data_IF_593774495193
#
_entry.id   IF_593774495193
#
_cell.length_a   1.000
_cell.length_b   1.000
_cell.length_c   1.000
_cell.angle_alpha   90.00
_cell.angle_beta   90.00
_cell.angle_gamma   90.00
#
_symmetry.space_group_name_H-M   'P 1'
#
loop_
_entity.id
_entity.type
_entity.pdbx_description
1 polymer ?
#
# COMPACT_ATOMS: atom_id res chain seq x y z
N UNK A 1 -23.75 -9.81 24.42
CA UNK A 1 -22.96 -7.67 23.71
C UNK A 1 -22.87 -6.88 23.71
N UNK A 2 -21.44 -7.40 23.48
CA UNK A 2 -20.39 -7.04 23.79
C UNK A 2 -19.52 -6.72 22.61
N UNK A 3 -20.26 -7.21 20.93
CA UNK A 3 -19.79 -7.51 19.79
C UNK A 3 -20.17 -6.44 19.09
N UNK A 4 -20.95 -5.75 18.86
CA UNK A 4 -21.52 -4.74 17.86
C UNK A 4 -21.18 -3.37 18.19
N UNK A 5 -20.38 -3.13 19.57
CA UNK A 5 -19.97 -1.72 19.99
C UNK A 5 -18.37 -1.66 18.97
N UNK A 6 -17.67 -2.45 19.21
CA UNK A 6 -16.36 -3.13 18.31
C UNK A 6 -16.52 -2.78 16.91
N UNK A 7 -17.42 -3.88 16.51
CA UNK A 7 -17.58 -3.42 14.89
C UNK A 7 -17.76 -1.97 14.98
N UNK A 8 -18.98 -1.50 15.22
CA UNK A 8 -19.30 -0.04 15.43
C UNK A 8 -18.05 0.96 14.93
N UNK A 9 -16.97 0.65 15.95
CA UNK A 9 -16.00 1.52 16.11
C UNK A 9 -15.17 0.87 15.09
N UNK A 10 -14.92 0.32 15.10
CA UNK A 10 -14.25 0.00 13.48
C UNK A 10 -14.73 0.16 11.84
N UNK A 11 -16.17 0.42 12.01
CA UNK A 11 -16.61 0.97 10.92
C UNK A 11 -16.06 2.53 10.64
N UNK A 12 -15.81 3.26 11.56
CA UNK A 12 -15.55 4.78 11.38
C UNK A 12 -14.11 4.88 11.66
N UNK A 13 -13.52 4.04 11.33
CA UNK A 13 -11.69 4.24 10.99
C UNK A 13 -11.58 4.30 8.92
N UNK A 14 -12.66 4.12 8.51
CA UNK A 14 -12.52 3.72 7.27
C UNK A 14 -13.59 4.22 6.61
N UNK A 15 -13.25 5.14 5.47
CA UNK A 15 -14.24 5.51 4.44
C UNK A 15 -14.92 4.27 3.54
N UNK A 16 -14.64 3.05 3.82
CA UNK A 16 -14.51 2.21 3.11
C UNK A 16 -15.42 1.04 3.63
N UNK A 17 -15.28 1.31 5.18
CA UNK A 17 -16.57 0.24 5.50
C UNK A 17 -17.99 1.21 6.48
N UNK A 18 -17.86 2.62 6.49
CA UNK A 18 -18.56 3.36 6.58
C UNK A 18 -19.97 3.15 5.83
N UNK A 19 -21.01 2.56 6.02
CA UNK A 19 -22.08 2.84 5.00
C UNK A 19 -22.65 4.11 5.37
N UNK A 20 -22.22 4.60 4.23
CA UNK A 20 -22.63 6.14 3.77
C UNK A 20 -24.17 5.76 3.31
N UNK A 21 -25.06 6.27 3.31
CA UNK A 21 -26.16 6.91 2.61
C UNK A 21 -25.78 6.87 1.45
N UNK A 22 -26.44 6.12 0.43
CA UNK A 22 -26.44 6.32 -1.24
C UNK A 22 -26.12 8.33 -1.10
N UNK A 23 -25.41 8.77 -1.98
CA UNK A 23 -25.55 10.46 -1.83
C UNK A 23 -26.98 10.12 -3.40
N UNK A 24 -27.74 10.91 -2.41
CA UNK A 24 -29.16 10.90 -3.07
C UNK A 24 -28.92 11.30 -4.62
N UNK A 25 -28.98 10.34 -5.62
CA UNK A 25 -28.75 10.62 -6.57
C UNK A 25 -30.44 11.07 -7.05
N UNK A 26 -30.23 12.38 -7.70
CA UNK A 26 -30.35 13.26 -8.43
C UNK A 26 -31.28 14.89 -7.74
N UNK A 27 -30.78 15.98 -7.97
CA UNK A 27 -31.17 17.16 -7.96
C UNK A 27 -31.33 17.56 -9.52
N UNK A 28 -31.78 17.24 -10.26
CA UNK A 28 -31.51 18.14 -10.99
C UNK A 28 -32.07 19.56 -10.95
N UNK A 29 -31.24 20.89 -11.24
CA UNK A 29 -31.99 21.95 -11.25
C UNK A 29 -30.34 22.86 -11.12
N UNK A 30 -30.09 23.54 -11.99
CA UNK A 30 -29.35 24.45 -12.35
C UNK A 30 -28.82 25.62 -11.29
N UNK A 31 -27.03 26.05 -11.27
CA UNK A 31 -26.55 26.81 -10.91
C UNK A 31 -25.48 26.72 -10.88
N UNK A 32 -23.82 27.17 -11.56
CA UNK A 32 -22.90 27.11 -11.81
C UNK A 32 -21.96 27.72 -10.43
N UNK A 33 -21.71 26.16 -10.69
CA UNK A 33 -20.09 25.60 -10.27
C UNK A 33 -19.97 24.52 -11.25
N UNK A 34 -19.09 24.26 -11.91
CA UNK A 34 -19.12 23.12 -12.84
C UNK A 34 -18.81 22.02 -12.34
N UNK A 35 -20.07 21.25 -11.65
CA UNK A 35 -20.17 20.47 -10.82
C UNK A 35 -19.07 19.47 -10.17
N UNK A 36 -18.51 19.94 -9.13
CA UNK A 36 -18.07 19.54 -7.58
C UNK A 36 -18.71 17.79 -7.48
N UNK A 37 -17.45 16.85 -7.83
CA UNK A 37 -18.24 15.42 -7.22
C UNK A 37 -17.03 15.06 -6.39
N UNK A 38 -17.27 14.18 -5.82
CA UNK A 38 -15.72 13.30 -4.82
C UNK A 38 -14.79 12.75 -6.45
N UNK A 39 -15.08 12.23 -7.22
CA UNK A 39 -14.52 12.01 -8.26
C UNK A 39 -13.42 13.27 -8.59
N UNK A 40 -14.20 13.76 -8.62
CA UNK A 40 -12.76 15.41 -9.56
C UNK A 40 -12.12 15.93 -8.08
N UNK A 41 -12.52 15.54 -6.56
CA UNK A 41 -11.88 16.01 -5.47
C UNK A 41 -10.59 15.09 -5.18
N UNK A 42 -11.15 13.45 -5.57
CA UNK A 42 -10.03 12.83 -5.45
C UNK A 42 -9.21 12.73 -6.67
N UNK A 43 -9.29 13.15 -7.64
CA UNK A 43 -8.23 13.33 -8.96
C UNK A 43 -7.65 14.31 -8.76
N UNK A 44 -8.23 15.75 -8.24
CA UNK A 44 -7.50 16.98 -7.53
C UNK A 44 -5.99 16.13 -6.40
N UNK A 45 -6.97 15.93 -5.43
CA UNK A 45 -5.76 15.11 -4.50
C UNK A 45 -5.14 14.63 -5.41
N UNK A 46 -4.73 13.38 -5.79
CA UNK A 46 -3.90 12.73 -6.13
C UNK A 46 -2.86 13.50 -7.15
N UNK A 47 -3.06 14.35 -7.87
CA UNK A 47 -2.41 15.34 -8.98
C UNK A 47 -2.06 16.10 -8.01
N UNK A 48 -2.51 16.67 -6.74
CA UNK A 48 -1.52 17.29 -5.68
C UNK A 48 -0.82 16.62 -4.40
N UNK A 49 -0.89 15.66 -4.28
CA UNK A 49 -0.14 14.29 -3.71
C UNK A 49 1.00 13.97 -4.57
N UNK A 50 1.02 13.93 -5.94
CA UNK A 50 2.08 13.70 -6.79
C UNK A 50 3.11 14.63 -6.87
N UNK A 51 2.52 16.46 -7.01
CA UNK A 51 3.59 17.45 -7.24
C UNK A 51 4.16 18.28 -6.03
N UNK A 52 3.54 17.57 -4.61
CA UNK A 52 3.49 18.52 -3.71
C UNK A 52 3.92 17.35 -2.77
N UNK A 53 3.54 15.97 -2.66
CA UNK A 53 3.80 15.08 -1.69
C UNK A 53 2.97 15.02 -0.37
N UNK A 54 3.10 14.15 0.72
CA UNK A 54 1.63 14.17 1.53
C UNK A 54 2.33 15.11 3.19
N UNK A 55 3.76 15.72 2.58
CA UNK A 55 3.98 16.48 3.64
C UNK A 55 2.55 18.02 3.56
N UNK A 56 2.91 18.35 2.43
CA UNK A 56 2.39 19.93 2.18
C UNK A 56 0.76 20.01 1.76
N UNK A 57 0.46 18.10 1.87
CA UNK A 57 -0.81 18.58 1.23
C UNK A 57 -2.17 18.94 2.46
N UNK A 58 -2.90 19.32 2.48
CA UNK A 58 -3.68 20.18 3.12
C UNK A 58 -5.51 20.17 1.92
N UNK A 59 -6.68 20.24 2.81
CA UNK A 59 -7.87 20.41 2.60
C UNK A 59 -8.09 21.81 1.95
N UNK A 60 -7.02 22.87 3.15
CA UNK A 60 -7.18 24.07 2.21
C UNK A 60 -6.21 24.31 0.78
N UNK A 61 -5.54 23.93 0.56
CA UNK A 61 -4.37 23.56 -0.51
C UNK A 61 -4.94 22.94 -1.78
N UNK A 62 -5.77 21.99 -1.37
CA UNK A 62 -6.79 21.24 -2.03
C UNK A 62 -7.95 22.08 -2.53
N UNK A 63 -8.61 22.74 -1.88
CA UNK A 63 -9.61 23.60 -1.83
C UNK A 63 -9.07 24.52 -2.88
N UNK A 64 -8.30 25.23 -2.70
CA UNK A 64 -7.53 26.60 -4.19
C UNK A 64 -6.85 25.83 -4.78
N UNK A 65 -6.70 24.55 -4.94
CA UNK A 65 -6.29 24.63 -6.04
C UNK A 65 -7.49 23.97 -7.19
N UNK A 66 -8.81 23.53 -6.79
CA UNK A 66 -9.96 22.82 -7.15
C UNK A 66 -10.78 24.87 -7.26
N UNK A 67 -10.39 26.09 -6.92
CA UNK A 67 -10.59 27.26 -6.87
C UNK A 67 -12.18 27.29 -6.50
N UNK A 68 -12.12 26.29 -4.90
CA UNK A 68 -13.47 26.50 -3.96
C UNK A 68 -13.36 26.58 -2.54
N UNK A 69 -14.02 26.51 -1.88
CA UNK A 69 -14.23 26.92 -0.40
C UNK A 69 -13.70 25.35 0.01
N UNK A 70 -13.15 25.42 1.22
CA UNK A 70 -13.12 23.87 2.07
C UNK A 70 -14.11 23.40 2.77
N UNK A 71 -14.98 24.47 2.43
CA UNK A 71 -16.66 24.05 2.78
C UNK A 71 -17.13 23.04 2.11
N UNK A 72 -16.95 23.51 1.44
CA UNK A 72 -17.45 23.09 -0.55
C UNK A 72 -16.73 21.19 -0.68
N UNK A 73 -15.42 21.10 -0.19
CA UNK A 73 -14.55 20.09 -0.05
C UNK A 73 -15.40 18.88 0.99
N UNK A 74 -15.36 19.81 2.23
CA UNK A 74 -16.21 18.74 3.44
C UNK A 74 -17.26 18.41 3.05
N UNK A 75 -18.14 18.45 2.27
CA UNK A 75 -19.68 18.41 1.85
C UNK A 75 -19.41 17.16 1.44
N UNK A 76 -18.30 16.48 0.23
CA UNK A 76 -18.20 15.23 -0.40
C UNK A 76 -17.44 14.22 0.75
N UNK A 77 -16.14 14.98 1.80
CA UNK A 77 -15.58 13.47 2.38
C UNK A 77 -15.25 14.53 3.48
N UNK A 78 -15.53 13.58 4.64
CA UNK A 78 -16.19 14.46 5.95
C UNK A 78 -13.93 14.67 6.42
N UNK A 79 -13.42 13.91 6.74
CA UNK A 79 -12.23 14.22 6.95
C UNK A 79 -10.68 13.99 5.87
N UNK A 80 -9.56 14.84 5.89
CA UNK A 80 -8.50 14.19 5.31
C UNK A 80 -7.88 12.93 5.02
N UNK A 81 -7.84 12.12 6.19
CA UNK A 81 -7.50 10.99 6.01
C UNK A 81 -8.63 9.82 4.89
N UNK A 82 -10.35 10.35 4.93
CA UNK A 82 -11.03 9.70 4.12
C UNK A 82 -10.69 10.00 2.76
N UNK A 83 -10.43 11.10 2.64
CA UNK A 83 -9.97 11.65 1.39
C UNK A 83 -8.01 11.01 0.93
N UNK A 84 -7.37 10.93 1.68
CA UNK A 84 -6.00 9.76 1.43
C UNK A 84 -6.56 8.47 1.00
N UNK A 85 -7.57 7.92 2.05
CA UNK A 85 -8.06 6.51 1.53
C UNK A 85 -8.33 6.48 0.17
N UNK A 86 -9.49 7.34 -0.02
CA UNK A 86 -9.97 7.86 -1.63
C UNK A 86 -9.10 7.76 -2.60
N UNK A 87 -8.08 8.84 -2.42
CA UNK A 87 -6.59 9.00 -2.92
C UNK A 87 -6.04 7.50 -3.50
N UNK A 88 -5.76 6.84 -2.42
CA UNK A 88 -4.71 5.54 -2.41
C UNK A 88 -6.00 4.61 -3.28
N UNK A 89 -7.04 4.43 -3.11
CA UNK A 89 -7.37 3.41 -3.80
C UNK A 89 -8.11 3.97 -5.50
N UNK A 90 -7.91 5.30 -5.52
CA UNK A 90 -7.88 6.02 -6.91
C UNK A 90 -6.37 5.14 -7.69
N UNK A 91 -5.50 5.44 -6.97
CA UNK A 91 -4.24 5.58 -7.79
C UNK A 91 -3.88 4.06 -7.71
N UNK A 92 -5.07 2.67 -6.79
CA UNK A 92 -4.88 1.52 -6.89
C UNK A 92 -5.24 0.80 -7.99
N UNK A 93 -6.19 1.61 -8.89
CA UNK A 93 -7.26 1.71 -9.60
C UNK A 93 -6.30 1.39 -11.48
N UNK A 94 -5.46 1.67 -11.07
CA UNK A 94 -4.20 1.96 -12.20
C UNK A 94 -3.67 0.13 -12.82
N UNK A 95 -3.94 -0.32 -11.15
CA UNK A 95 -3.41 -1.61 -11.42
C UNK A 95 -4.07 -2.28 -12.54
N UNK A 96 -3.83 -3.36 -13.19
CA UNK A 96 -4.44 -4.28 -13.88
C UNK A 96 -4.99 -5.32 -13.02
N UNK A 97 -6.01 -6.27 -12.69
CA UNK A 97 -5.91 -7.13 -12.14
C UNK A 97 -5.98 -8.41 -12.69
N UNK A 98 -4.55 -8.97 -12.36
CA UNK A 98 -4.45 -10.68 -12.66
C UNK A 98 -5.62 -11.28 -13.46
N UNK A 99 -5.85 -11.81 -14.58
CA UNK A 99 -7.04 -12.73 -15.08
C UNK A 99 -6.46 -14.05 -14.79
N UNK A 100 -6.43 -14.57 -13.71
CA UNK A 100 -6.08 -15.87 -13.39
C UNK A 100 -7.02 -17.11 -14.32
N UNK A 101 -7.98 -16.64 -15.17
CA UNK A 101 -8.54 -17.56 -16.17
C UNK A 101 -7.91 -17.27 -17.38
N UNK A 102 -6.79 -17.04 -17.62
CA UNK A 102 -6.21 -16.41 -19.00
C UNK A 102 -5.27 -18.07 -19.33
N UNK A 103 -6.07 -18.11 -20.20
CA UNK A 103 -5.50 -19.99 -20.74
C UNK A 103 -3.95 -19.61 -20.94
N UNK A 104 -3.11 -20.84 -20.65
CA UNK A 104 -1.89 -20.90 -20.94
C UNK A 104 -0.87 -19.85 -20.18
N UNK A 105 -1.79 -19.30 -18.83
CA UNK A 105 -0.81 -18.45 -18.17
C UNK A 105 -0.39 -18.84 -17.64
N UNK A 106 1.30 -18.52 -17.62
CA UNK A 106 2.55 -19.19 -16.24
C UNK A 106 1.97 -18.10 -14.73
N UNK A 107 1.47 -18.84 -13.63
CA UNK A 107 1.37 -18.46 -12.23
C UNK A 107 2.65 -17.44 -11.69
N UNK A 108 3.53 -17.89 -12.47
CA UNK A 108 4.94 -17.72 -11.63
C UNK A 108 4.50 -15.93 -12.46
N UNK A 109 4.83 -15.56 -13.90
CA UNK A 109 4.55 -14.54 -14.65
C UNK A 109 3.23 -13.67 -14.25
N UNK A 110 2.66 -14.37 -13.74
CA UNK A 110 1.71 -13.58 -13.08
C UNK A 110 1.90 -12.38 -11.99
N UNK A 111 2.10 -13.46 -11.12
CA UNK A 111 3.51 -12.71 -9.80
C UNK A 111 4.14 -11.93 -10.33
N UNK A 112 4.96 -12.27 -11.05
CA UNK A 112 5.98 -10.69 -11.37
C UNK A 112 5.11 -9.77 -12.01
N UNK A 113 4.34 -9.67 -13.04
CA UNK A 113 4.01 -8.73 -13.75
C UNK A 113 3.28 -7.33 -12.57
N UNK A 114 2.25 -8.74 -11.30
CA UNK A 114 1.77 -8.01 -10.26
C UNK A 114 2.68 -7.01 -9.87
N UNK A 115 3.54 -8.30 -8.99
CA UNK A 115 4.96 -7.31 -8.80
C UNK A 115 5.05 -5.80 -9.05
N UNK A 116 5.48 -6.50 -9.98
CA UNK A 116 6.12 -4.94 -10.64
C UNK A 116 5.33 -4.02 -11.53
N UNK A 117 3.87 -4.18 -11.51
CA UNK A 117 3.03 -3.38 -11.15
C UNK A 117 2.42 -2.70 -10.54
N UNK A 118 2.57 -3.29 -9.09
CA UNK A 118 2.40 -2.37 -7.75
C UNK A 118 3.69 -1.78 -7.37
N UNK A 119 4.87 -2.06 -7.63
CA UNK A 119 6.44 -1.25 -7.38
C UNK A 119 6.13 -0.17 -8.60
N UNK A 120 5.87 -0.15 -9.97
CA UNK A 120 5.49 0.66 -10.84
C UNK A 120 4.66 1.85 -10.29
N UNK A 121 3.16 1.51 -10.00
CA UNK A 121 2.38 2.51 -9.25
C UNK A 121 3.72 3.41 -7.87
N UNK A 122 3.75 2.04 -6.66
CA UNK A 122 4.45 3.23 -5.86
C UNK A 122 5.73 3.69 -6.43
N UNK A 123 6.19 4.11 -7.75
CA UNK A 123 7.31 4.90 -7.56
C UNK A 123 6.75 6.10 -8.60
N UNK A 124 5.36 5.87 -8.88
CA UNK A 124 4.33 7.22 -9.51
C UNK A 124 3.92 7.60 -8.89
N UNK A 125 3.57 7.14 -7.62
CA UNK A 125 3.09 7.63 -6.58
C UNK A 125 3.77 7.88 -5.37
N UNK A 126 5.05 8.05 -4.91
CA UNK A 126 5.96 8.12 -3.70
C UNK A 126 5.31 8.36 -2.62
N UNK A 127 4.52 9.28 -2.44
CA UNK A 127 3.07 9.64 -1.40
C UNK A 127 2.62 8.29 -0.79
N UNK A 128 1.75 7.40 -1.55
CA UNK A 128 1.52 6.08 -1.06
C UNK A 128 2.13 5.61 -0.16
N UNK A 129 3.47 5.06 -0.39
CA UNK A 129 4.06 4.34 0.28
C UNK A 129 4.20 4.94 1.73
N UNK A 130 4.32 6.22 2.12
CA UNK A 130 3.99 6.76 3.21
C UNK A 130 2.86 6.67 3.68
N UNK A 131 1.76 6.31 3.53
CA UNK A 131 0.76 6.05 3.84
C UNK A 131 0.23 4.31 4.03
N UNK A 132 1.64 3.34 3.36
CA UNK A 132 1.72 2.16 3.97
C UNK A 132 1.23 1.74 5.66
N UNK A 133 0.35 1.04 5.96
CA UNK A 133 0.23 0.71 7.41
C UNK A 133 -0.92 1.91 8.35
N UNK A 134 -0.76 3.05 7.45
CA UNK A 134 -1.39 4.28 8.26
C UNK A 134 -3.13 4.06 7.88
N UNK A 135 -3.65 3.58 6.57
CA UNK A 135 -4.75 3.21 5.97
C UNK A 135 -4.92 1.38 6.28
N UNK A 136 -6.56 1.29 6.09
CA UNK A 136 -6.76 0.23 5.83
C UNK A 136 -6.84 -0.32 3.76
N UNK A 137 -6.24 -0.47 3.67
CA UNK A 137 -5.90 -0.96 2.29
C UNK A 137 -7.24 -2.10 1.85
N UNK A 138 -8.19 -1.57 1.70
CA UNK A 138 -9.50 -2.50 1.44
C UNK A 138 -10.83 -1.44 1.20
N UNK A 139 -10.44 -0.91 -0.12
CA UNK A 139 -11.17 -0.41 -0.95
C UNK A 139 -11.07 -1.18 -2.06
N UNK A 140 -11.95 -0.83 -3.14
CA UNK A 140 -12.78 -1.67 -4.30
C UNK A 140 -11.71 -1.86 -5.18
N UNK A 141 -10.50 -0.91 -5.79
CA UNK A 141 -9.62 -1.21 -6.27
C UNK A 141 -8.05 -2.02 -6.10
N UNK A 142 -7.75 -2.22 -4.96
CA UNK A 142 -7.08 -2.29 -3.91
C UNK A 142 -7.78 -3.93 -3.54
N UNK A 143 -8.98 -4.41 -3.49
CA UNK A 143 -9.78 -5.64 -2.57
C UNK A 143 -9.41 -6.66 -4.24
N UNK A 144 -10.18 -5.49 -5.60
CA UNK A 144 -10.05 -6.20 -6.69
C UNK A 144 -8.49 -6.79 -6.82
N UNK A 145 -7.71 -5.67 -6.57
CA UNK A 145 -6.20 -6.69 -7.41
C UNK A 145 -5.25 -7.65 -6.46
N UNK A 146 -5.77 -7.64 -4.88
CA UNK A 146 -5.68 -8.61 -3.70
C UNK A 146 -6.15 -10.27 -4.47
N UNK A 147 -7.39 -9.60 -4.72
CA UNK A 147 -8.18 -11.16 -5.09
C UNK A 147 -7.71 -11.54 -6.17
N UNK A 148 -7.79 -10.91 -7.41
CA UNK A 148 -6.49 -11.09 -8.32
C UNK A 148 -5.38 -12.37 -8.28
N UNK A 149 -4.98 -11.51 -7.47
CA UNK A 149 -3.10 -12.01 -6.94
C UNK A 149 -3.85 -13.54 -6.07
N UNK A 150 -4.42 -13.31 -5.53
CA UNK A 150 -5.08 -14.54 -4.16
C UNK A 150 -5.51 -15.70 -5.23
N UNK A 151 -6.16 -15.19 -6.43
CA UNK A 151 -6.66 -16.34 -7.31
C UNK A 151 -5.64 -17.20 -8.36
N UNK A 152 -4.48 -16.28 -8.45
CA UNK A 152 -3.55 -16.71 -9.06
C UNK A 152 -2.50 -17.87 -8.14
N UNK A 153 -2.71 -17.50 -7.20
CA UNK A 153 -1.79 -18.05 -5.78
C UNK A 153 -2.63 -19.63 -5.85
N UNK A 154 -3.74 -19.54 -5.97
CA UNK A 154 -4.48 -20.95 -5.58
C UNK A 154 -4.39 -21.17 -7.10
N UNK A 155 -4.12 -21.20 -7.89
CA UNK A 155 -3.74 -22.00 -8.71
C UNK A 155 -2.34 -22.56 -9.44
N UNK A 156 -1.56 -22.14 -8.68
CA UNK A 156 -0.24 -22.84 -8.71
C UNK A 156 -0.16 -23.93 -8.16
N UNK A 157 -0.96 -24.11 -7.17
CA UNK A 157 -0.96 -25.62 -6.75
C UNK A 157 -0.82 -25.71 -5.06
N UNK A 158 -0.72 -24.23 -4.67
CA UNK A 158 -0.52 -24.12 -3.16
C UNK A 158 -1.63 -24.18 -2.40
N UNK A 159 -1.72 -25.16 -1.54
CA UNK A 159 -2.99 -25.02 -0.45
C UNK A 159 -3.62 -23.40 -0.15
N UNK A 160 -4.86 -23.96 0.05
CA UNK A 160 -5.54 -22.67 0.43
C UNK A 160 -5.53 -22.16 1.72
N UNK A 161 -5.06 -22.70 2.67
CA UNK A 161 -4.53 -22.32 3.56
C UNK A 161 -3.24 -21.44 4.02
N UNK A 162 -2.56 -22.06 3.02
CA UNK A 162 -1.39 -20.83 2.69
C UNK A 162 -1.49 -19.81 1.75
N UNK A 163 -2.34 -19.56 1.09
CA UNK A 163 -2.40 -18.76 -0.09
C UNK A 163 -2.62 -17.10 0.19
N UNK A 164 -3.30 -16.89 1.43
CA UNK A 164 -3.26 -15.32 2.81
C UNK A 164 -1.59 -14.94 2.70
N UNK A 165 -0.95 -16.04 3.22
CA UNK A 165 0.21 -15.95 3.77
C UNK A 165 1.43 -15.73 3.00
N UNK A 166 1.30 -16.45 1.81
CA UNK A 166 2.19 -16.10 0.24
C UNK A 166 1.67 -14.82 -0.42
N UNK A 167 -0.09 -14.17 -0.06
CA UNK A 167 -0.53 -12.92 -0.63
C UNK A 167 0.38 -12.38 -0.06
N UNK A 168 0.51 -12.61 1.35
CA UNK A 168 1.02 -11.11 2.42
C UNK A 168 2.32 -11.24 2.01
N UNK A 169 3.18 -12.55 2.41
CA UNK A 169 4.44 -12.44 1.86
C UNK A 169 5.09 -11.78 0.48
N UNK A 170 4.31 -11.70 -0.41
CA UNK A 170 4.25 -10.87 -2.35
C UNK A 170 4.60 -9.38 -1.61
N UNK A 171 3.01 -8.86 -0.66
CA UNK A 171 2.83 -7.46 -0.80
C UNK A 171 3.79 -7.00 0.31
N UNK A 172 4.25 -7.99 1.60
CA UNK A 172 5.11 -7.42 2.11
C UNK A 172 6.53 -6.66 1.50
N UNK A 173 6.99 -8.03 0.44
CA UNK A 173 8.28 -8.10 -0.44
C UNK A 173 8.15 -6.19 -1.10
N UNK A 174 6.96 -6.11 -1.78
CA UNK A 174 7.20 -5.08 -2.80
C UNK A 174 7.38 -3.62 -2.13
N UNK A 175 6.20 -3.55 -1.06
CA UNK A 175 6.24 -2.61 -0.33
C UNK A 175 7.58 -2.07 0.72
N UNK A 176 7.98 -3.55 1.59
CA UNK A 176 9.42 -3.38 1.91
C UNK A 176 10.18 -2.62 1.01
N UNK A 177 10.19 -3.13 0.09
CA UNK A 177 11.48 -2.68 -1.19
C UNK A 177 11.12 -1.08 -1.85
N UNK A 178 9.59 -1.06 -1.98
CA UNK A 178 8.97 0.47 -2.40
C UNK A 178 9.73 1.49 -1.27
N UNK A 179 9.57 1.30 0.25
CA UNK A 179 9.44 2.11 1.22
C UNK A 179 11.23 2.27 1.57
N UNK A 180 11.88 1.45 1.53
CA UNK A 180 13.35 1.62 0.87
C UNK A 180 13.70 2.20 -0.02
N UNK A 181 13.04 2.01 -1.07
CA UNK A 181 13.67 3.42 -2.11
C UNK A 181 13.18 4.31 -2.11
N UNK A 182 12.05 4.82 -1.93
CA UNK A 182 11.55 6.26 -1.46
C UNK A 182 12.56 6.62 -0.24
N UNK A 183 12.32 6.31 0.92
CA UNK A 183 13.12 6.48 1.80
C UNK A 183 14.68 6.95 1.53
N UNK A 184 15.22 6.38 0.22
CA UNK A 184 16.54 6.80 0.01
C UNK A 184 15.98 7.60 -0.70
N UNK A 185 15.46 7.89 -1.87
CA UNK A 185 15.25 9.10 -2.93
C UNK A 185 15.41 10.14 -1.84
N UNK A 186 14.20 9.95 -1.16
CA UNK A 186 13.76 11.60 -0.39
C UNK A 186 15.33 12.18 0.31
N UNK A 187 16.25 10.88 1.19
CA UNK A 187 17.22 11.37 1.45
C UNK A 187 18.45 12.25 0.38
N UNK A 188 18.46 11.39 -0.74
CA UNK A 188 19.74 12.19 -1.52
C UNK A 188 18.76 13.76 -2.15
N UNK A 189 17.34 13.44 -2.35
CA UNK A 189 16.97 14.76 -2.82
C UNK A 189 16.75 15.54 -1.38
N UNK A 190 16.76 15.61 -0.40
CA UNK A 190 16.89 16.64 1.17
C UNK A 190 18.66 16.92 0.80
N UNK A 191 19.87 16.15 0.45
CA UNK A 191 20.64 16.36 0.32
C UNK A 191 21.04 17.13 -1.12
N UNK A 192 20.23 17.53 -1.97
CA UNK A 192 20.14 18.28 -3.34
C UNK A 192 20.82 17.18 -4.29
N UNK A 193 21.11 15.77 -4.27
CA UNK A 193 21.82 15.13 -5.01
C UNK A 193 20.98 14.36 -5.83
N UNK A 194 20.96 13.55 -6.74
CA UNK A 194 20.69 12.82 -7.68
C UNK A 194 20.79 11.40 -6.76
N UNK A 195 19.46 10.44 -7.00
CA UNK A 195 20.04 8.99 -6.42
C UNK A 195 21.00 8.25 -6.92
N UNK A 196 21.41 8.49 -7.86
CA UNK A 196 22.48 8.13 -9.01
C UNK A 196 23.99 8.48 -7.69
N UNK A 197 24.20 10.03 -8.17
CA UNK A 197 25.15 10.72 -7.34
C UNK A 197 25.18 10.28 -5.76
N UNK A 198 23.73 9.98 -5.11
CA UNK A 198 23.95 9.79 -3.77
C UNK A 198 24.68 8.11 -3.23
N UNK A 199 24.40 7.11 -4.40
CA UNK A 199 25.05 5.62 -4.59
C UNK A 199 26.37 5.72 -4.85
N UNK A 200 26.77 6.84 -5.76
CA UNK A 200 27.89 6.54 -6.13
C UNK A 200 29.36 7.35 -4.96
N UNK A 201 28.32 8.60 -4.37
CA UNK A 201 29.13 9.33 -3.27
C UNK A 201 29.38 7.98 -2.54
N UNK A 202 28.69 7.09 -2.01
CA UNK A 202 28.60 6.31 -0.62
C UNK A 202 29.01 5.32 -1.10
N UNK A 203 29.29 4.85 -2.57
CA UNK A 203 30.43 3.38 -2.76
C UNK A 203 31.75 3.56 -2.73
N UNK A 204 32.01 5.21 -3.02
CA UNK A 204 33.35 5.54 -2.90
C UNK A 204 33.82 5.84 -1.52
N UNK A 205 32.68 6.36 -0.60
CA UNK A 205 33.04 6.20 0.73
C UNK A 205 33.63 5.16 1.34
N UNK A 206 32.96 4.06 1.56
CA UNK A 206 32.76 2.82 2.10
C UNK A 206 34.00 1.94 1.55
N UNK A 207 34.34 2.24 0.20
CA UNK A 207 35.38 1.43 -0.85
C UNK A 207 36.81 2.22 -0.15
N UNK A 208 36.48 3.24 0.36
CA UNK A 208 37.55 3.59 0.86
C UNK A 208 38.26 3.20 2.55
N UNK A 209 37.55 2.39 2.67
CA UNK A 209 36.95 1.72 4.09
C UNK A 209 37.73 0.50 4.12
N UNK A 210 39.15 -0.12 4.53
CA UNK A 210 39.42 -1.55 4.37
C UNK A 210 38.72 -2.93 4.82
N UNK A 211 37.51 -2.30 5.78
CA UNK A 211 37.00 -3.58 5.89
C UNK A 211 35.28 -3.62 5.13
N UNK A 212 35.51 -2.58 4.61
CA UNK A 212 33.80 -2.68 4.09
C UNK A 212 34.60 -2.68 1.95
N UNK A 213 35.62 -2.89 1.51
CA UNK A 213 35.96 -2.36 -0.03
C UNK A 213 35.75 -3.54 -0.42
N UNK A 214 35.92 -4.99 0.14
CA UNK A 214 35.78 -6.49 -0.37
C UNK A 214 33.78 -6.40 -0.58
N UNK A 215 33.29 -5.58 0.27
CA UNK A 215 31.65 -5.31 -0.03
C UNK A 215 31.03 -4.07 -1.01
N UNK A 216 31.77 -3.37 -0.71
CA UNK A 216 31.14 -2.06 -1.14
C UNK A 216 31.01 -1.65 -2.44
N UNK A 217 30.95 -2.63 -3.43
CA UNK A 217 30.62 -2.52 -4.73
C UNK A 217 29.25 -3.92 -4.63
N UNK A 218 29.22 -4.42 -3.89
CA UNK A 218 28.09 -5.22 -3.77
C UNK A 218 26.80 -4.71 -2.73
N UNK A 219 27.46 -3.56 -1.39
CA UNK A 219 26.63 -3.45 -0.78
C UNK A 219 25.29 -2.02 -0.93
N UNK A 220 25.29 -1.55 -2.84
CA UNK A 220 24.10 -1.30 -3.29
C UNK A 220 24.42 -1.27 -4.80
N UNK A 221 23.93 -2.10 -5.09
CA UNK A 221 23.34 -2.15 -6.87
C UNK A 221 21.73 -1.54 -6.78
N UNK A 222 21.71 -0.77 -8.17
CA UNK A 222 20.22 -0.05 -8.55
C UNK A 222 19.08 -1.10 -8.33
N UNK A 223 18.30 0.26 -8.01
CA UNK A 223 17.03 -0.20 -7.54
C UNK A 223 16.21 -1.07 -8.31
N UNK A 224 16.21 -1.55 -9.55
CA UNK A 224 15.80 -2.35 -10.80
C UNK A 224 16.41 -3.84 -10.52
N UNK A 225 17.72 -4.06 -9.86
CA UNK A 225 18.36 -5.10 -10.49
C UNK A 225 18.21 -6.56 -8.98
N UNK A 226 17.81 -5.36 -7.77
CA UNK A 226 17.95 -6.08 -6.71
C UNK A 226 16.29 -6.61 -6.43
N UNK A 227 15.12 -5.78 -7.00
CA UNK A 227 14.05 -6.26 -7.03
C UNK A 227 13.49 -7.43 -7.60
N UNK A 228 14.14 -7.74 -9.03
CA UNK A 228 13.76 -8.80 -10.17
C UNK A 228 14.60 -9.84 -9.02
N UNK A 229 15.69 -9.72 -8.85
CA UNK A 229 16.39 -11.08 -7.96
C UNK A 229 15.77 -11.72 -6.91
N UNK A 230 15.45 -10.29 -5.96
CA UNK A 230 14.64 -10.85 -4.28
C UNK A 230 12.99 -11.46 -5.19
N UNK A 231 12.36 -10.95 -6.21
CA UNK A 231 11.29 -11.38 -6.34
C UNK A 231 11.70 -13.01 -6.42
N UNK A 232 12.22 -13.41 -7.61
CA UNK A 232 12.22 -14.73 -8.10
C UNK A 232 12.84 -15.37 -6.76
N UNK A 233 13.43 -15.02 -5.06
CA UNK A 233 13.49 -16.01 -4.37
C UNK A 233 12.11 -16.16 -3.78
N UNK A 234 11.02 -14.63 -3.93
CA UNK A 234 9.92 -14.70 -3.09
C UNK A 234 8.75 -16.04 -4.51
N UNK A 235 8.94 -15.58 -5.40
CA UNK A 235 8.38 -16.84 -6.11
C UNK A 235 9.18 -18.01 -6.37
N UNK A 236 10.08 -18.76 -6.15
CA UNK A 236 10.72 -20.05 -5.79
C UNK A 236 10.43 -20.41 -4.57
N UNK A 237 9.98 -19.57 -2.82
CA UNK A 237 9.74 -19.84 -1.93
C UNK A 237 8.41 -20.40 -1.75
N UNK A 238 7.05 -19.71 -3.17
CA UNK A 238 5.80 -19.63 -2.69
C UNK A 238 5.58 -21.46 -3.48
N UNK A 239 6.71 -21.66 -4.98
CA UNK A 239 6.72 -23.07 -6.22
C UNK A 239 7.07 -24.06 -4.80
N UNK A 240 7.97 -23.49 -3.89
CA UNK A 240 8.61 -24.64 -2.78
C UNK A 240 7.09 -25.33 -2.09
N UNK A 241 6.54 -24.11 -1.52
CA UNK A 241 5.32 -24.35 -1.07
C UNK A 241 4.24 -25.39 -2.19
N UNK A 242 3.84 -25.44 -2.99
CA UNK A 242 3.08 -26.15 -3.74
C UNK A 242 3.83 -27.60 -3.80
N UNK A 243 5.08 -27.91 -3.71
CA UNK A 243 5.70 -29.42 -4.26
C UNK A 243 5.48 -29.62 -2.62
N UNK A 244 5.82 -29.18 -1.20
CA UNK A 244 5.33 -29.64 -0.15
C UNK A 244 4.63 -29.26 0.78
N UNK A 245 3.42 -30.07 0.47
CA UNK A 245 2.14 -30.30 1.24
C UNK A 245 1.69 -30.31 2.60
N UNK A 246 2.90 -29.81 3.49
CA UNK A 246 3.03 -30.10 4.91
C UNK A 246 3.82 -28.59 5.11
N UNK A 247 3.32 -28.01 5.25
CA UNK A 247 3.47 -26.35 5.81
C UNK A 247 3.21 -26.61 7.28
N UNK A 248 3.70 -25.95 8.14
CA UNK A 248 3.40 -26.28 10.00
C UNK A 248 2.37 -25.58 10.21
N UNK A 249 1.51 -26.54 10.42
CA UNK A 249 -0.06 -26.68 11.09
C UNK A 249 0.21 -24.99 12.04
N UNK A 250 -1.11 -24.78 11.74
CA UNK A 250 -1.57 -23.07 12.70
C UNK A 250 -1.45 -23.67 13.72
N UNK A 251 -0.56 -23.34 14.71
CA UNK A 251 -0.74 -23.53 16.20
C UNK A 251 -2.46 -23.24 17.15
N UNK A 252 -2.80 -23.86 16.76
CA UNK A 252 -4.45 -23.13 17.64
C UNK A 252 -4.31 -21.76 18.51
N UNK A 253 -4.93 -20.72 17.83
CA UNK A 253 -5.55 -20.19 19.11
C UNK A 253 -4.89 -19.82 20.21
N UNK A 254 -3.80 -19.63 20.20
CA UNK A 254 -3.32 -19.17 21.95
C UNK A 254 -4.13 -18.51 22.25
N UNK A 255 -5.08 -19.10 23.44
CA UNK A 255 -5.83 -18.27 24.39
C UNK A 255 -4.62 -17.11 25.09
N UNK A 256 -5.25 -16.23 24.90
CA UNK A 256 -4.41 -15.06 25.93
C UNK A 256 -3.87 -15.32 27.10
N UNK A 257 -2.85 -15.94 27.66
CA UNK A 257 -2.88 -15.80 29.34
C UNK A 257 -2.66 -14.36 29.35
N UNK A 258 -3.94 -13.89 29.99
CA UNK A 258 -3.65 -12.17 30.87
C UNK A 258 -3.04 -12.72 31.88
N UNK A 259 -1.89 -12.22 32.38
CA UNK A 259 -1.52 -12.31 33.74
C UNK A 259 -1.95 -11.50 34.74
N UNK A 260 -2.42 -12.05 35.83
CA UNK A 260 -2.80 -11.38 36.99
C UNK A 260 -2.74 -9.97 36.91
N UNK A 261 -3.45 -8.89 37.07
CA UNK A 261 -3.71 -7.54 37.33
C UNK A 261 -2.87 -7.33 38.55
N UNK A 262 -2.03 -6.34 38.91
CA UNK A 262 -1.40 -6.23 40.33
C UNK A 262 -2.86 -5.13 41.40
N UNK A 263 -3.09 -5.49 42.68
CA UNK A 263 -4.15 -4.95 43.42
C UNK A 263 -4.00 -3.41 42.88
N UNK A 264 -5.04 -2.87 42.97
CA UNK A 264 -5.41 -1.16 42.78
C UNK A 264 -5.23 -0.85 43.91
N UNK A 265 -4.57 0.60 44.26
CA UNK A 265 -4.40 1.39 45.28
C UNK A 265 -5.82 1.69 46.25
N UNK A 266 -6.98 1.52 45.98
CA UNK A 266 -8.04 1.60 46.77
C UNK A 266 -8.24 0.40 47.68
N UNK A 267 -7.64 -0.26 47.89
CA UNK A 267 -7.39 -1.32 48.73
C UNK A 267 -6.73 -1.75 49.78
N UNK A 268 -6.39 -0.66 50.27
CA UNK A 268 -5.31 0.04 51.69
C UNK A 268 -6.08 0.87 52.75
#
# INVERSE_FOLDING_TARGET
MSDGSRTSRMRRTSVWLEERPEVRRKASGASQTEGLDREKITAAAVRLLDTEGLARFSMRRLAADLGVTAMSVYWYVDRKDDLLELALDAVEGELEVPDALAEGADWREQLRQAAFALRGLLRRHPWASGTLGSFLNVGPSAMGFQLGVRRVLLRSGLPEQQADGALAALFSFVYGHAAVEESWNRRCSEAGVSSQDCSDALRTALGARPEYAAGAEAVYPVAERDFGVALECVVAGIEAGTRGGRGPAPQGRATPVIPPQPPSPEDR
#
